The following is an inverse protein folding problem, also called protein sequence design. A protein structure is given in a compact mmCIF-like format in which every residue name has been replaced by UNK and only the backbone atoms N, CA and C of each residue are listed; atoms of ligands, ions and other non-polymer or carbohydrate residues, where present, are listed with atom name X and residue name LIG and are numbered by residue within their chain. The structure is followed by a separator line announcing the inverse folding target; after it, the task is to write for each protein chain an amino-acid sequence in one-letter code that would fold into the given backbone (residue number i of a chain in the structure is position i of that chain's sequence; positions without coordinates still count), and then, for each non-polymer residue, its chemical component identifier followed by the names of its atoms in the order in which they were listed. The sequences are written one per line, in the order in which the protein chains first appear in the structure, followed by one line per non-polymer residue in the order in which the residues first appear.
data_IF_512116360730
#
_entry.id   IF_512116360730
#
_cell.length_a   1.000
_cell.length_b   1.000
_cell.length_c   1.000
_cell.angle_alpha   90.00
_cell.angle_beta   90.00
_cell.angle_gamma   90.00
#
_symmetry.space_group_name_H-M   'P 1'
#
loop_
_entity.id
_entity.type
_entity.pdbx_description
1 polymer ?
#
# COMPACT_ATOMS: atom_id res chain seq x y z
N UNK A 1 20.56 0.27 7.07
CA UNK A 1 20.29 1.36 7.29
C UNK A 1 19.51 1.85 6.18
N UNK A 2 18.46 2.47 6.01
CA UNK A 2 17.97 3.65 4.64
C UNK A 2 18.55 4.75 5.28
N UNK A 3 19.22 5.21 4.42
CA UNK A 3 20.21 6.20 4.13
C UNK A 3 19.71 7.47 3.44
N UNK A 4 18.52 8.18 4.42
CA UNK A 4 17.84 9.18 3.96
C UNK A 4 19.10 10.18 3.32
N UNK A 5 18.60 10.26 1.96
CA UNK A 5 19.11 11.28 1.38
C UNK A 5 18.89 12.87 1.59
N UNK A 6 19.53 13.12 2.43
CA UNK A 6 18.86 15.01 2.65
C UNK A 6 19.96 15.78 1.24
N UNK A 7 19.16 16.52 0.46
CA UNK A 7 19.40 17.48 -0.33
C UNK A 7 19.46 18.65 -0.08
N UNK A 8 20.01 19.49 -0.35
CA UNK A 8 20.17 20.83 0.03
C UNK A 8 19.44 22.08 -1.18
N UNK A 9 19.05 22.85 -0.27
CA UNK A 9 18.07 24.11 -1.46
C UNK A 9 18.37 23.98 -2.40
N UNK A 10 19.71 24.63 -2.80
CA UNK A 10 20.47 24.58 -3.69
C UNK A 10 20.43 23.46 -4.96
N UNK A 11 20.57 22.33 -4.71
CA UNK A 11 20.47 20.92 -5.01
C UNK A 11 18.80 20.76 -5.53
N UNK A 12 18.05 20.76 -5.05
CA UNK A 12 16.72 21.06 -4.84
C UNK A 12 16.14 22.22 -6.04
N UNK A 13 16.87 23.37 -6.20
CA UNK A 13 16.86 24.88 -6.69
C UNK A 13 17.10 24.34 -8.19
N UNK A 14 18.33 23.34 -7.97
CA UNK A 14 18.86 23.07 -9.62
C UNK A 14 18.03 22.32 -10.47
N UNK A 15 17.48 21.32 -9.77
CA UNK A 15 16.71 20.06 -10.10
C UNK A 15 15.38 20.85 -10.81
N UNK A 16 14.98 21.69 -9.66
CA UNK A 16 13.41 22.66 -10.44
C UNK A 16 13.64 23.15 -11.50
N UNK A 17 14.78 23.46 -11.78
CA UNK A 17 15.09 24.40 -13.35
C UNK A 17 14.47 23.33 -14.33
N UNK A 18 14.67 22.04 -14.17
CA UNK A 18 14.50 21.17 -15.38
C UNK A 18 12.97 21.41 -15.50
N UNK A 19 11.93 21.20 -14.87
CA UNK A 19 10.90 21.12 -14.79
C UNK A 19 9.83 22.74 -14.58
N UNK A 20 8.38 23.38 -15.13
CA UNK A 20 7.77 24.29 -15.49
C UNK A 20 7.10 24.19 -14.33
N UNK A 21 7.73 24.35 -13.17
CA UNK A 21 6.95 24.61 -11.55
C UNK A 21 7.33 25.97 -10.97
N UNK A 22 8.04 27.01 -11.50
CA UNK A 22 8.31 28.55 -11.04
C UNK A 22 9.68 27.66 -10.37
N UNK A 23 9.63 29.15 -9.25
CA UNK A 23 11.06 29.22 -8.25
C UNK A 23 10.57 28.49 -7.10
N UNK A 24 11.81 27.58 -6.72
CA UNK A 24 11.99 27.22 -5.01
C UNK A 24 11.64 28.11 -4.31
N UNK A 25 10.71 27.95 -3.14
CA UNK A 25 10.14 29.27 -1.93
C UNK A 25 10.69 28.40 -0.55
N UNK A 26 10.54 27.07 -0.79
CA UNK A 26 10.81 26.48 0.64
C UNK A 26 10.64 24.94 0.17
N UNK A 27 11.66 24.13 0.97
CA UNK A 27 11.32 22.63 1.01
C UNK A 27 12.00 22.14 2.25
N UNK A 28 10.55 21.24 2.71
CA UNK A 28 11.04 20.34 3.70
C UNK A 28 11.01 19.00 4.28
N UNK A 29 11.53 18.16 4.29
CA UNK A 29 11.59 16.97 4.78
C UNK A 29 10.18 16.61 5.55
N UNK A 30 10.06 14.86 4.89
CA UNK A 30 8.80 14.52 5.80
C UNK A 30 9.58 13.31 6.11
N UNK A 31 9.55 12.60 7.80
CA UNK A 31 10.45 12.16 8.41
C UNK A 31 9.32 10.62 8.38
N UNK A 32 8.38 10.94 7.65
CA UNK A 32 7.88 9.59 8.14
C UNK A 32 7.37 9.07 6.55
N UNK A 33 8.04 7.47 6.60
CA UNK A 33 8.09 6.58 5.47
C UNK A 33 9.38 5.37 6.01
N UNK A 34 9.40 4.86 5.33
CA UNK A 34 10.48 3.74 5.90
C UNK A 34 11.35 2.99 4.76
N UNK A 35 11.04 3.82 3.08
CA UNK A 35 11.87 3.06 1.98
C UNK A 35 12.43 4.41 1.31
N UNK A 36 12.01 5.64 1.35
CA UNK A 36 11.91 6.42 0.11
C UNK A 36 11.96 7.84 1.05
N UNK A 37 12.71 8.60 0.83
CA UNK A 37 13.23 10.59 1.26
C UNK A 37 12.01 11.14 0.89
N UNK A 38 11.46 11.38 1.01
CA UNK A 38 10.19 12.74 0.60
C UNK A 38 10.35 13.98 1.21
N UNK A 39 9.67 14.58 0.35
CA UNK A 39 9.98 16.37 0.41
C UNK A 39 8.78 16.83 0.31
N UNK A 40 8.29 17.55 1.02
CA UNK A 40 7.49 18.78 0.55
C UNK A 40 8.36 20.11 0.37
N UNK A 41 7.93 19.98 -1.35
CA UNK A 41 8.50 21.52 -1.94
C UNK A 41 7.74 22.30 -2.52
N UNK A 42 7.68 23.77 -2.06
CA UNK A 42 7.06 24.53 -2.45
C UNK A 42 7.56 25.70 -3.54
N UNK A 43 6.81 25.94 -4.25
CA UNK A 43 7.37 26.60 -5.63
C UNK A 43 6.14 28.12 -5.35
N UNK A 44 6.66 28.78 -6.75
CA UNK A 44 5.84 30.30 -7.08
C UNK A 44 4.39 29.95 -7.63
N UNK A 45 4.39 28.37 -8.09
CA UNK A 45 3.38 27.93 -8.94
C UNK A 45 2.26 27.56 -8.18
N UNK A 46 3.11 26.33 -7.34
CA UNK A 46 2.47 25.86 -6.27
C UNK A 46 3.40 24.39 -5.41
N UNK A 47 1.86 23.50 -4.44
CA UNK A 47 3.26 22.97 -3.71
C UNK A 47 3.66 21.73 -4.49
N UNK A 48 4.52 20.96 -4.45
CA UNK A 48 5.18 19.24 -4.75
C UNK A 48 5.25 18.04 -3.63
N UNK A 49 5.42 16.94 -3.69
CA UNK A 49 6.33 16.22 -3.21
C UNK A 49 7.24 15.74 -4.23
N UNK A 50 8.76 15.73 -3.57
CA UNK A 50 9.74 15.45 -4.01
C UNK A 50 10.11 13.76 -3.74
N UNK A 51 10.07 12.71 -4.48
CA UNK A 51 10.63 11.42 -3.38
C UNK A 51 11.82 11.21 -4.24
N UNK A 52 12.71 10.68 -3.59
CA UNK A 52 14.15 10.16 -3.41
C UNK A 52 13.85 8.66 -3.60
N UNK A 53 14.21 8.05 -4.77
CA UNK A 53 13.67 6.93 -4.41
C UNK A 53 15.12 6.04 -3.71
N UNK A 54 15.06 5.64 -2.59
CA UNK A 54 16.81 5.03 -1.74
C UNK A 54 16.67 3.30 -2.46
N UNK A 55 17.75 2.84 -2.28
CA UNK A 55 18.14 1.64 -2.48
C UNK A 55 17.01 0.69 -2.42
N UNK A 56 16.27 0.32 -1.45
CA UNK A 56 15.15 -0.17 -1.17
C UNK A 56 14.29 -0.68 -2.36
N UNK A 57 13.85 0.50 -3.14
CA UNK A 57 13.21 0.32 -4.45
C UNK A 57 13.72 -0.06 -5.70
N UNK A 58 13.51 -0.69 -6.22
CA UNK A 58 13.50 -1.47 -7.61
C UNK A 58 13.52 -0.68 -8.62
N UNK A 59 14.78 0.12 -9.26
CA UNK A 59 14.67 1.01 -9.91
C UNK A 59 14.52 0.78 -11.14
N UNK A 60 14.06 -0.59 -11.46
CA UNK A 60 13.27 -1.17 -12.53
C UNK A 60 11.94 -0.88 -12.60
N UNK A 61 11.45 -0.95 -11.44
CA UNK A 61 9.98 -0.38 -11.13
C UNK A 61 9.78 0.46 -11.29
N UNK A 62 10.50 2.01 -11.18
CA UNK A 62 10.20 3.04 -11.28
C UNK A 62 9.36 3.23 -12.92
N UNK A 63 9.33 2.85 -14.00
CA UNK A 63 8.52 3.19 -14.80
C UNK A 63 6.93 2.56 -15.08
N UNK A 64 7.18 1.64 -14.08
CA UNK A 64 5.69 0.64 -14.03
C UNK A 64 4.93 1.64 -13.04
N UNK A 65 5.39 2.31 -11.82
CA UNK A 65 4.39 3.09 -10.86
C UNK A 65 4.50 4.85 -11.42
N UNK A 66 5.02 5.19 -11.97
CA UNK A 66 5.19 6.36 -12.20
C UNK A 66 4.06 6.86 -13.56
N UNK A 67 4.05 5.95 -14.39
CA UNK A 67 3.18 5.36 -15.58
C UNK A 67 1.65 4.79 -14.78
N UNK A 68 1.97 4.10 -14.01
CA UNK A 68 0.47 3.31 -13.47
C UNK A 68 -0.46 5.30 -12.78
N UNK A 69 0.44 6.34 -12.16
CA UNK A 69 -0.09 7.11 -11.74
C UNK A 69 -0.74 8.41 -12.73
N UNK A 70 0.15 8.31 -14.01
CA UNK A 70 0.00 9.45 -15.25
C UNK A 70 -1.72 8.75 -15.38
N UNK A 71 -1.87 7.54 -16.24
CA UNK A 71 -2.24 6.52 -16.58
C UNK A 71 -3.95 6.78 -15.72
N UNK A 72 -4.02 6.53 -14.32
CA UNK A 72 -5.07 6.75 -13.10
C UNK A 72 -5.00 8.44 -13.36
N UNK A 73 -4.42 9.03 -13.07
CA UNK A 73 -4.71 9.95 -13.12
C UNK A 73 -5.13 11.44 -14.64
N UNK A 74 -4.89 10.70 -15.52
CA UNK A 74 -5.70 11.17 -16.52
C UNK A 74 -6.88 10.22 -16.86
N UNK A 75 -7.27 9.08 -15.95
CA UNK A 75 -8.94 9.13 -15.96
C UNK A 75 -9.80 9.89 -14.73
N UNK A 76 -8.79 10.77 -14.38
CA UNK A 76 -9.72 11.45 -13.39
C UNK A 76 -9.40 10.24 -11.83
N UNK A 77 -8.85 9.38 -11.69
CA UNK A 77 -8.90 8.67 -10.26
C UNK A 77 -8.31 9.75 -9.32
N UNK A 78 -8.19 9.57 -8.12
CA UNK A 78 -7.79 10.28 -7.36
C UNK A 78 -6.14 9.89 -6.43
N UNK A 79 -5.66 10.25 -7.54
CA UNK A 79 -3.94 9.74 -7.55
C UNK A 79 -3.18 11.23 -7.57
N UNK A 80 -1.91 10.83 -7.41
CA UNK A 80 -1.04 12.05 -7.33
C UNK A 80 -0.21 12.21 -8.75
N UNK A 81 -0.22 13.20 -9.72
CA UNK A 81 -0.07 13.16 -11.20
C UNK A 81 1.99 13.22 -10.90
N UNK A 82 1.91 12.84 -11.89
CA UNK A 82 3.65 12.90 -11.92
C UNK A 82 3.86 14.02 -13.10
N UNK A 83 4.78 15.19 -11.96
CA UNK A 83 5.10 15.80 -13.33
C UNK A 83 6.02 15.89 -13.56
N UNK A 84 6.20 15.96 -15.16
CA UNK A 84 7.07 15.67 -15.94
C UNK A 84 8.14 16.68 -16.33
N UNK A 85 9.63 16.41 -16.69
CA UNK A 85 10.39 17.71 -16.93
C UNK A 85 10.08 17.76 -17.68
N UNK A 86 10.99 19.43 -18.50
CA UNK A 86 10.50 19.74 -19.83
C UNK A 86 10.76 19.06 -20.94
N UNK A 87 11.66 18.16 -20.99
CA UNK A 87 11.68 16.93 -21.84
C UNK A 87 10.80 15.49 -22.00
N UNK A 88 9.75 15.67 -21.02
CA UNK A 88 8.68 14.72 -20.55
C UNK A 88 9.33 13.36 -19.92
N UNK A 89 10.66 13.65 -19.35
CA UNK A 89 10.99 12.60 -18.47
C UNK A 89 10.30 12.59 -17.29
N UNK A 90 9.75 11.63 -16.30
CA UNK A 90 9.02 11.32 -15.51
C UNK A 90 9.48 11.31 -13.77
N UNK A 91 11.38 11.17 -14.37
CA UNK A 91 12.32 11.50 -12.97
C UNK A 91 13.33 11.86 -13.67
N UNK A 92 14.28 12.27 -12.88
CA UNK A 92 15.81 12.64 -13.14
C UNK A 92 16.60 12.15 -12.05
N UNK A 93 18.14 12.08 -12.30
CA UNK A 93 18.96 12.08 -11.16
C UNK A 93 19.46 12.69 -10.38
N UNK A 94 19.63 12.61 -8.98
CA UNK A 94 20.33 13.35 -8.16
C UNK A 94 21.28 12.20 -7.63
N UNK A 95 22.49 12.57 -7.47
CA UNK A 95 23.58 11.58 -7.08
C UNK A 95 23.43 10.82 -7.00
N UNK A 96 23.12 10.18 -8.37
CA UNK A 96 23.16 8.35 -8.66
C UNK A 96 21.37 7.92 -8.14
N UNK A 97 20.28 8.61 -7.72
CA UNK A 97 19.16 8.07 -7.31
C UNK A 97 18.15 8.38 -8.07
N UNK A 98 17.14 7.83 -8.58
CA UNK A 98 15.75 8.50 -9.09
C UNK A 98 15.39 9.31 -8.51
N UNK A 99 14.72 10.55 -8.56
CA UNK A 99 13.90 11.47 -8.21
C UNK A 99 12.56 11.83 -9.15
N UNK A 100 11.92 11.82 -8.71
CA UNK A 100 10.44 12.48 -9.09
C UNK A 100 9.62 13.38 -8.39
N UNK A 101 9.12 14.23 -9.06
CA UNK A 101 8.45 15.63 -8.62
C UNK A 101 6.58 14.78 -8.98
N UNK A 102 5.82 14.78 -7.88
CA UNK A 102 4.56 14.94 -7.96
C UNK A 102 3.66 15.57 -7.25
N UNK A 103 2.97 15.27 -7.39
CA UNK A 103 2.08 16.42 -7.34
C UNK A 103 1.01 16.53 -6.07
N UNK A 104 1.61 17.56 -5.07
CA UNK A 104 0.89 17.70 -3.76
C UNK A 104 -1.20 17.68 -3.56
N UNK A 105 -1.58 16.86 -3.24
CA UNK A 105 -2.36 16.52 -3.02
C UNK A 105 -2.78 16.95 -1.75
N UNK A 106 -4.43 17.67 -1.83
CA UNK A 106 -5.20 18.07 -0.56
C UNK A 106 -5.41 17.35 0.25
N UNK A 107 -5.83 16.96 1.25
CA UNK A 107 -6.17 16.33 2.71
C UNK A 107 -5.52 15.96 3.59
N UNK A 108 -6.28 15.03 4.82
CA UNK A 108 -5.45 14.64 5.66
C UNK A 108 -5.88 12.60 5.86
N UNK A 109 -4.60 12.52 5.87
CA UNK A 109 -4.66 10.99 6.56
C UNK A 109 -5.65 10.54 7.44
N UNK A 110 -6.30 9.38 7.35
CA UNK A 110 -6.53 8.56 8.80
C UNK A 110 -6.27 8.12 9.71
N UNK A 111 -6.94 8.32 10.86
CA UNK A 111 -6.36 7.78 12.15
C UNK A 111 -7.15 6.73 12.77
N UNK A 112 -8.59 7.00 12.83
CA UNK A 112 -9.51 6.16 13.07
C UNK A 112 -11.07 6.51 11.90
N UNK A 113 -11.02 5.97 10.92
CA UNK A 113 -11.64 5.89 9.85
C UNK A 113 -12.88 5.44 10.37
N UNK A 114 -13.79 6.01 9.93
CA UNK A 114 -15.42 5.91 10.38
C UNK A 114 -16.20 4.60 9.45
N UNK A 115 -17.55 4.55 9.21
CA UNK A 115 -17.92 3.47 8.22
C UNK A 115 -18.54 4.46 6.85
N UNK A 116 -18.51 5.72 6.89
CA UNK A 116 -18.77 6.43 5.64
C UNK A 116 -17.33 6.38 4.83
N UNK A 117 -16.75 7.08 5.59
CA UNK A 117 -14.78 6.97 4.94
C UNK A 117 -14.79 5.62 4.95
N UNK A 118 -14.89 4.53 4.93
CA UNK A 118 -14.27 3.24 4.92
C UNK A 118 -15.48 2.80 3.48
N UNK A 119 -16.83 3.38 3.48
CA UNK A 119 -17.40 3.05 2.50
C UNK A 119 -16.64 3.60 1.11
N UNK A 120 -16.21 5.00 1.23
CA UNK A 120 -15.98 5.66 0.47
C UNK A 120 -14.17 4.86 -0.53
N UNK A 121 -13.71 4.93 0.65
CA UNK A 121 -12.22 4.10 -0.04
C UNK A 121 -12.82 2.56 -0.60
N UNK A 122 -13.92 1.92 -0.26
CA UNK A 122 -14.10 0.63 -0.79
C UNK A 122 -14.08 0.86 -2.23
N UNK A 123 -15.40 2.40 -2.23
CA UNK A 123 -15.66 2.63 -3.90
C UNK A 123 -14.47 3.10 -4.66
N UNK A 124 -13.47 4.16 -4.37
CA UNK A 124 -12.21 4.70 -4.90
C UNK A 124 -11.59 3.31 -4.83
N UNK A 125 -11.12 1.84 -4.07
CA UNK A 125 -10.40 0.96 -4.68
C UNK A 125 -11.22 0.60 -6.05
N UNK A 126 -12.20 0.04 -6.22
CA UNK A 126 -12.98 -0.48 -6.85
C UNK A 126 -12.73 0.59 -8.25
N UNK A 127 -13.09 1.90 -8.13
CA UNK A 127 -12.63 2.63 -9.23
C UNK A 127 -11.23 2.76 -9.48
N UNK A 128 -10.06 2.76 -8.41
CA UNK A 128 -8.97 2.31 -9.45
C UNK A 128 -8.46 1.24 -9.81
N UNK A 129 -9.03 -0.33 -9.94
CA UNK A 129 -9.26 -1.11 -10.33
C UNK A 129 -9.82 -1.07 -11.42
N UNK A 130 -11.25 -0.45 -11.86
CA UNK A 130 -11.25 -0.20 -13.48
C UNK A 130 -10.50 0.60 -14.18
N UNK A 131 -10.53 1.85 -13.49
CA UNK A 131 -9.21 2.65 -14.34
C UNK A 131 -7.96 1.99 -14.73
N UNK A 132 -7.75 1.33 -13.70
CA UNK A 132 -6.24 0.25 -14.46
C UNK A 132 -6.38 -0.51 -15.37
N UNK A 133 -7.78 -0.95 -15.55
CA UNK A 133 -7.67 -2.33 -16.57
C UNK A 133 -7.40 -1.96 -17.59
N UNK A 134 -7.15 -1.03 -18.78
CA UNK A 134 -6.13 -0.76 -19.83
C UNK A 134 -5.11 -0.81 -19.54
N UNK A 135 -4.13 -0.05 -18.43
CA UNK A 135 -3.00 -0.12 -18.12
C UNK A 135 -2.03 -1.15 -18.80
N UNK A 136 -1.35 -0.64 -19.67
CA UNK A 136 0.12 -1.62 -20.58
C UNK A 136 0.90 -2.16 -19.67
N UNK A 137 1.57 -1.37 -18.57
CA UNK A 137 2.36 -1.49 -17.70
C UNK A 137 2.31 -3.26 -16.89
N UNK A 138 2.48 -4.18 -16.63
CA UNK A 138 3.07 -5.14 -15.91
C UNK A 138 4.35 -5.17 -14.87
N UNK A 139 4.08 -5.94 -13.70
CA UNK A 139 4.26 -6.05 -13.04
C UNK A 139 4.24 -7.42 -11.68
N UNK A 140 4.55 -8.15 -11.40
CA UNK A 140 4.82 -8.99 -11.05
C UNK A 140 4.98 -8.86 -9.35
N UNK A 141 3.76 -9.47 -8.74
CA UNK A 141 3.75 -9.10 -7.52
C UNK A 141 4.99 -10.10 -6.51
N UNK A 142 5.57 -9.46 -6.11
CA UNK A 142 6.84 -9.59 -5.65
C UNK A 142 6.86 -9.99 -3.59
N UNK A 143 5.53 -9.95 -3.69
CA UNK A 143 5.11 -10.16 -2.30
C UNK A 143 4.03 -11.09 -2.17
N UNK A 144 4.00 -12.09 -3.37
CA UNK A 144 3.29 -13.42 -3.07
C UNK A 144 2.97 -14.61 -2.24
N UNK A 145 2.40 -15.92 -2.69
CA UNK A 145 2.45 -16.53 -1.69
C UNK A 145 3.77 -17.88 -1.40
N UNK A 146 5.00 -17.00 -2.32
CA UNK A 146 6.41 -18.17 -3.18
C UNK A 146 7.29 -17.05 -2.14
N UNK A 147 7.26 -15.86 -2.00
CA UNK A 147 8.02 -14.54 -1.32
C UNK A 147 7.65 -14.88 -0.19
N UNK A 148 6.48 -14.68 0.82
CA UNK A 148 6.70 -15.08 1.91
C UNK A 148 6.87 -16.43 2.68
N UNK A 149 6.78 -17.26 1.49
CA UNK A 149 7.03 -18.33 2.62
C UNK A 149 8.71 -18.42 2.54
N UNK A 150 9.20 -18.11 1.56
CA UNK A 150 10.70 -17.66 1.57
C UNK A 150 11.26 -17.12 2.77
N UNK A 151 10.74 -15.86 3.27
CA UNK A 151 11.21 -14.86 3.65
C UNK A 151 10.83 -15.48 5.32
N UNK A 152 9.62 -16.18 5.53
CA UNK A 152 9.34 -16.65 6.98
C UNK A 152 10.03 -17.98 6.99
N UNK A 153 10.74 -18.73 6.07
CA UNK A 153 11.61 -19.69 6.20
C UNK A 153 12.92 -19.08 6.46
N UNK A 154 13.20 -17.78 6.05
CA UNK A 154 14.84 -17.45 6.41
C UNK A 154 14.63 -16.76 7.35
N UNK A 155 13.62 -16.37 8.30
CA UNK A 155 13.94 -16.02 9.23
C UNK A 155 14.05 -17.20 10.77
N UNK A 156 13.29 -18.27 10.22
CA UNK A 156 13.52 -19.41 11.04
C UNK A 156 13.12 -19.58 12.34
N UNK A 157 12.41 -20.68 12.30
CA UNK A 157 11.53 -20.66 13.68
C UNK A 157 12.26 -20.21 14.69
N UNK A 158 13.28 -20.63 15.46
CA UNK A 158 13.82 -19.90 16.54
C UNK A 158 13.94 -18.42 16.78
N UNK A 159 13.73 -17.80 15.46
CA UNK A 159 13.84 -16.21 15.45
C UNK A 159 12.78 -15.55 16.10
N UNK A 160 11.62 -16.64 14.81
CA UNK A 160 10.31 -16.17 15.23
C UNK A 160 9.74 -16.42 16.40
N UNK A 161 10.27 -17.42 17.19
CA UNK A 161 9.85 -17.83 18.41
C UNK A 161 10.46 -16.98 19.70
N UNK A 162 11.45 -15.94 19.38
CA UNK A 162 11.96 -15.28 19.83
C UNK A 162 11.53 -14.06 19.96
N UNK A 163 10.75 -13.65 18.36
CA UNK A 163 9.49 -12.82 19.06
C UNK A 163 8.57 -12.51 20.04
N UNK A 164 7.99 -13.66 19.66
CA UNK A 164 6.71 -14.70 20.09
C UNK A 164 6.59 -15.87 20.06
N UNK A 165 6.34 -16.65 20.68
CA UNK A 165 5.88 -18.36 20.99
C UNK A 165 4.75 -18.32 20.27
N UNK A 166 3.90 -17.26 19.98
CA UNK A 166 2.48 -17.66 19.09
C UNK A 166 2.62 -17.10 17.62
N UNK A 167 3.80 -16.29 17.61
CA UNK A 167 4.40 -16.01 15.91
C UNK A 167 4.51 -17.68 15.24
N UNK A 168 5.65 -18.10 16.02
CA UNK A 168 5.60 -19.32 15.45
C UNK A 168 4.83 -20.19 15.24
N UNK A 169 4.12 -20.56 15.92
CA UNK A 169 2.84 -21.78 16.48
C UNK A 169 1.79 -21.43 15.00
N UNK A 170 1.86 -19.35 14.69
CA UNK A 170 0.47 -19.37 13.72
C UNK A 170 1.30 -19.71 12.31
N UNK A 171 2.54 -19.45 12.10
CA UNK A 171 3.28 -19.27 11.04
C UNK A 171 3.10 -20.87 10.70
N UNK A 172 3.70 -21.94 11.43
CA UNK A 172 3.55 -23.40 10.98
C UNK A 172 1.90 -23.73 10.85
N UNK A 173 1.11 -23.62 11.67
CA UNK A 173 -0.50 -24.02 11.73
C UNK A 173 -0.83 -23.25 10.26
N UNK A 174 -0.49 -22.10 9.86
CA UNK A 174 -1.76 -21.58 9.05
C UNK A 174 -0.93 -21.56 7.12
N UNK A 175 0.52 -21.40 7.53
CA UNK A 175 1.41 -20.83 5.89
C UNK A 175 1.28 -21.95 5.01
N UNK A 176 1.16 -23.25 5.00
CA UNK A 176 1.30 -24.25 4.36
C UNK A 176 -0.17 -24.53 3.93
N UNK A 177 -1.18 -24.49 4.73
CA UNK A 177 -2.51 -24.57 3.77
C UNK A 177 -2.60 -23.37 2.92
N UNK A 178 -2.26 -22.29 4.03
CA UNK A 178 -2.45 -21.08 2.85
C UNK A 178 -2.72 -20.96 1.31
N UNK A 179 -1.02 -21.09 1.45
CA UNK A 179 -0.21 -21.85 -0.19
C UNK A 179 -0.56 -23.21 -1.11
N UNK A 180 -0.79 -23.68 -0.04
CA UNK A 180 -1.81 -25.13 -1.25
C UNK A 180 -2.94 -24.68 -1.48
N UNK A 181 -3.60 -23.88 -0.55
CA UNK A 181 -5.16 -23.19 -1.31
C UNK A 181 -5.58 -22.55 -1.95
N UNK A 182 -4.37 -21.50 -2.19
CA UNK A 182 -4.55 -19.90 -2.67
C UNK A 182 -5.25 -20.48 -4.14
N UNK A 183 -6.11 -19.27 -4.48
CA UNK A 183 -6.75 -19.49 -5.49
C UNK A 183 -6.13 -19.25 -6.92
N UNK A 184 -6.55 -19.28 -7.82
CA UNK A 184 -6.73 -19.26 -8.89
C UNK A 184 -7.79 -18.96 -10.65
N UNK A 185 -7.77 -18.65 -10.97
CA UNK A 185 -8.30 -17.68 -12.14
C UNK A 185 -8.95 -16.48 -11.66
N UNK A 186 -8.76 -16.32 -10.18
CA UNK A 186 -10.31 -15.18 -9.83
C UNK A 186 -9.32 -13.59 -11.20
N UNK A 187 -10.63 -13.27 -11.50
CA UNK A 187 -10.13 -11.97 -11.76
C UNK A 187 -9.01 -10.83 -11.37
N UNK A 188 -8.39 -10.53 -12.21
CA UNK A 188 -7.26 -10.08 -11.99
C UNK A 188 -6.99 -8.64 -13.01
N UNK A 189 -6.01 -7.90 -12.22
CA UNK A 189 -5.61 -6.68 -13.11
C UNK A 189 -4.18 -6.30 -12.37
N UNK A 190 -4.14 -4.74 -12.20
CA UNK A 190 -3.33 -3.91 -11.61
C UNK A 190 -4.08 -3.67 -9.98
N UNK A 191 -3.38 -4.07 -9.06
CA UNK A 191 -3.77 -3.96 -7.49
C UNK A 191 -2.93 -2.81 -6.88
N UNK A 192 -3.17 -2.45 -6.04
CA UNK A 192 -2.57 -1.25 -5.12
C UNK A 192 -1.50 -2.27 -3.87
N UNK A 193 -1.94 -3.11 -3.69
CA UNK A 193 -1.83 -4.43 -2.45
C UNK A 193 -1.30 -3.78 -1.26
N UNK A 194 -1.24 -2.20 -0.94
CA UNK A 194 -1.09 -1.65 0.18
C UNK A 194 -1.49 -1.01 0.97
N UNK A 195 -3.09 -0.05 0.10
CA UNK A 195 -4.17 0.62 0.80
C UNK A 195 -4.27 0.69 1.82
N UNK A 196 -3.83 1.12 2.75
CA UNK A 196 -3.62 1.52 4.27
C UNK A 196 -4.35 2.99 4.61
N UNK A 197 -5.01 3.17 6.03
CA UNK A 197 -5.58 4.54 6.05
C UNK A 197 -4.78 5.43 6.06
N UNK A 198 -3.18 5.72 5.95
CA UNK A 198 -2.23 6.25 6.49
C UNK A 198 -2.01 6.88 4.56
N UNK A 199 -2.13 5.51 3.55
CA UNK A 199 -2.46 5.46 2.34
C UNK A 199 -3.38 6.71 1.41
N UNK A 200 -4.32 6.93 2.51
CA UNK A 200 -5.56 7.71 1.87
C UNK A 200 -5.71 9.01 2.46
N UNK A 201 -5.79 9.75 1.55
CA UNK A 201 -5.89 11.46 1.92
C UNK A 201 -7.23 11.79 2.08
N UNK A 202 -8.28 12.31 2.80
CA UNK A 202 -9.97 12.73 2.70
C UNK A 202 -9.81 14.17 2.81
N UNK A 203 -10.99 14.65 2.83
CA UNK A 203 -11.82 15.84 3.30
C UNK A 203 -13.24 15.20 3.26
N UNK A 204 -13.15 15.37 4.48
CA UNK A 204 -14.53 14.50 5.19
C UNK A 204 -14.65 13.19 4.74
N UNK A 205 -15.84 12.90 3.85
CA UNK A 205 -15.74 11.93 3.26
C UNK A 205 -15.69 12.05 2.06
N UNK A 206 -14.90 12.65 1.17
CA UNK A 206 -14.14 12.74 -0.38
C UNK A 206 -12.76 11.88 0.20
N UNK A 207 -12.80 11.42 -0.63
CA UNK A 207 -11.15 10.72 -1.06
C UNK A 207 -10.90 11.40 -1.81
N UNK A 208 -9.03 11.87 -1.41
CA UNK A 208 -8.79 13.40 -2.54
C UNK A 208 -7.87 12.57 -3.04
N UNK A 209 -7.03 11.67 -2.30
CA UNK A 209 -6.12 10.87 -2.67
C UNK A 209 -5.55 9.57 -1.96
N UNK A 210 -5.14 8.63 -2.91
CA UNK A 210 -4.62 7.38 -2.75
C UNK A 210 -3.41 7.72 -2.67
N UNK A 211 -2.45 7.23 -2.30
CA UNK A 211 -0.80 7.50 -2.29
C UNK A 211 -0.12 6.11 -2.54
N UNK A 212 1.23 6.46 -2.04
CA UNK A 212 2.21 5.41 -2.25
C UNK A 212 1.99 3.34 -2.44
N UNK A 213 1.93 3.57 -4.17
CA UNK A 213 2.02 2.84 -5.18
C UNK A 213 3.16 1.81 -5.32
N UNK A 214 4.06 2.23 -4.31
CA UNK A 214 5.23 1.05 -5.00
C UNK A 214 4.98 -0.69 -4.18
N UNK A 215 3.87 -0.75 -3.93
CA UNK A 215 3.68 -2.35 -4.26
C UNK A 215 2.76 -2.75 -4.87
N UNK A 216 2.33 -1.75 -5.59
CA UNK A 216 1.48 -2.06 -7.15
C UNK A 216 1.85 -3.39 -8.11
N UNK A 217 0.90 -3.98 -8.22
CA UNK A 217 1.54 -5.17 -9.01
C UNK A 217 0.23 -5.42 -9.64
N UNK A 218 0.41 -6.63 -10.77
CA UNK A 218 -0.41 -7.79 -11.17
C UNK A 218 -1.02 -8.46 -10.08
N UNK A 219 -2.56 -8.61 -9.79
CA UNK A 219 -3.04 -9.22 -8.33
C UNK A 219 -4.40 -9.65 -9.31
N UNK A 220 -5.23 -10.32 -7.67
CA UNK A 220 -6.22 -10.69 -8.21
C UNK A 220 -6.80 -9.44 -7.38
N UNK A 221 -7.91 -8.64 -7.87
CA UNK A 221 -8.98 -7.82 -7.21
C UNK A 221 -9.24 -8.14 -6.17
N UNK A 222 -9.93 -9.15 -5.58
CA UNK A 222 -10.37 -9.83 -4.12
C UNK A 222 -9.01 -9.48 -3.48
N UNK A 223 -7.85 -9.88 -3.51
CA UNK A 223 -6.66 -10.16 -2.65
C UNK A 223 -6.65 -8.27 -2.34
N UNK A 224 -6.70 -7.24 -3.21
CA UNK A 224 -6.71 -5.87 -2.96
C UNK A 224 -7.27 -5.57 -2.13
N UNK A 225 -8.82 -5.95 -2.48
CA UNK A 225 -9.94 -5.64 -1.59
C UNK A 225 -9.71 -6.65 0.00
N UNK A 226 -9.19 -7.83 0.04
CA UNK A 226 -8.52 -8.61 1.17
C UNK A 226 -7.66 -7.75 1.99
N UNK A 227 -7.00 -7.12 1.64
CA UNK A 227 -5.69 -6.53 2.22
C UNK A 227 -6.17 -4.96 2.62
N UNK A 228 -6.97 -4.40 1.72
CA UNK A 228 -7.38 -3.14 2.48
C UNK A 228 -8.25 -3.51 3.71
N UNK A 229 -9.48 -4.51 3.60
CA UNK A 229 -10.20 -4.86 4.65
C UNK A 229 -9.63 -5.02 5.89
N UNK A 230 -8.52 -5.85 6.12
CA UNK A 230 -7.43 -6.41 6.98
C UNK A 230 -6.48 -5.42 7.33
N UNK A 231 -6.21 -3.69 6.96
CA UNK A 231 -5.90 -2.58 7.07
C UNK A 231 -6.92 -1.86 7.67
N UNK A 232 -7.87 -2.02 7.48
CA UNK A 232 -9.42 -1.13 7.88
C UNK A 232 -9.81 -1.10 9.15
N UNK A 233 -10.37 -2.21 9.04
CA UNK A 233 -11.41 -3.09 9.79
C UNK A 233 -10.60 -3.62 11.44
N UNK A 234 -9.68 -3.09 11.77
CA UNK A 234 -9.51 -3.41 13.06
C UNK A 234 -8.58 -2.36 13.70
N UNK A 235 -8.92 -2.59 14.98
CA UNK A 235 -8.40 -1.08 15.39
C UNK A 235 -7.18 -1.43 15.67
N UNK A 236 -6.28 -0.41 16.64
CA UNK A 236 -5.28 -0.45 17.32
C UNK A 236 -4.82 -1.68 18.30
N UNK A 237 -6.10 -2.60 18.75
CA UNK A 237 -5.75 -3.64 20.13
C UNK A 237 -6.01 -4.49 19.03
N UNK A 238 -6.40 -4.51 17.82
CA UNK A 238 -6.50 -5.71 16.70
C UNK A 238 -8.02 -6.20 17.10
N UNK A 239 -9.03 -5.07 17.72
CA UNK A 239 -10.48 -5.93 17.50
C UNK A 239 -11.25 -5.45 15.98
N UNK A 240 -12.18 -6.04 15.52
CA UNK A 240 -12.86 -6.29 14.36
C UNK A 240 -13.48 -5.53 14.55
N UNK A 241 -13.73 -4.30 13.08
CA UNK A 241 -14.68 -3.08 13.83
C UNK A 241 -15.64 -3.53 12.76
N UNK A 242 -16.83 -4.56 12.74
CA UNK A 242 -17.56 -5.42 11.57
C UNK A 242 -18.11 -3.98 10.92
N UNK A 243 -18.83 -2.68 11.02
CA UNK A 243 -19.33 -1.43 10.91
C UNK A 243 -18.09 -1.11 10.04
N UNK A 244 -17.12 -0.79 10.21
CA UNK A 244 -15.72 -0.76 9.01
C UNK A 244 -15.58 -1.34 7.85
N UNK A 245 -15.60 -2.52 8.54
CA UNK A 245 -15.46 -3.84 6.94
C UNK A 245 -16.69 -4.44 6.21
N UNK A 246 -17.84 -4.08 6.77
CA UNK A 246 -19.20 -3.86 6.19
C UNK A 246 -19.16 -2.57 5.07
N UNK A 247 -19.28 -1.68 5.57
CA UNK A 247 -19.04 -0.39 4.93
C UNK A 247 -18.19 -0.67 3.92
N UNK A 248 -16.85 -0.84 3.74
CA UNK A 248 -15.57 -0.81 3.06
C UNK A 248 -16.19 -2.00 1.60
N UNK A 249 -16.58 -3.02 1.95
CA UNK A 249 -17.34 -4.09 1.23
C UNK A 249 -18.06 -3.48 0.08
N UNK A 250 -19.27 -2.90 1.11
CA UNK A 250 -20.48 -2.60 0.22
C UNK A 250 -19.62 -1.49 -0.50
N UNK A 251 -18.99 -0.23 -0.18
CA UNK A 251 -18.87 0.63 -1.06
C UNK A 251 -17.50 -0.22 -2.53
N UNK A 252 -17.05 -1.05 -2.07
CA UNK A 252 -15.96 -1.69 -3.36
C UNK A 252 -17.73 -2.29 -4.24
N UNK A 253 -18.23 -2.98 -3.61
CA UNK A 253 -19.15 -4.08 -4.34
C UNK A 253 -19.84 -3.01 -5.08
N UNK A 254 -20.14 -1.54 -4.89
CA UNK A 254 -21.06 -1.49 -5.72
C UNK A 254 -20.79 0.01 -6.88
N UNK A 255 -19.35 -0.36 -6.97
CA UNK A 255 -18.83 0.08 -7.88
C UNK A 255 -18.18 -1.16 -8.81
N UNK A 256 -17.98 -1.69 -8.15
CA UNK A 256 -17.40 -2.97 -8.80
C UNK A 256 -17.99 -4.37 -8.24
N UNK A 257 -18.90 -5.07 -9.00
CA UNK A 257 -19.69 -6.46 -8.32
C UNK A 257 -18.70 -7.55 -7.74
N UNK A 258 -18.78 -7.70 -6.72
CA UNK A 258 -17.63 -8.91 -5.78
C UNK A 258 -18.56 -10.20 -6.70
N UNK A 259 -17.91 -11.15 -7.58
CA UNK A 259 -18.45 -12.83 -7.48
C UNK A 259 -18.54 -12.96 -6.68
N UNK A 260 -19.46 -14.33 -6.80
CA UNK A 260 -19.76 -15.42 -5.90
C UNK A 260 -18.47 -15.67 -5.56
N UNK A 261 -17.61 -16.31 -6.81
CA UNK A 261 -16.49 -17.13 -6.78
C UNK A 261 -15.07 -15.94 -5.97
N UNK A 262 -15.23 -14.56 -5.95
CA UNK A 262 -14.68 -13.89 -5.21
C UNK A 262 -14.72 -13.81 -4.17
N UNK A 263 -15.84 -13.55 -3.61
CA UNK A 263 -16.82 -13.45 -1.78
C UNK A 263 -16.28 -15.16 -1.63
N UNK A 264 -16.25 -16.18 -2.02
CA UNK A 264 -15.57 -17.45 -1.35
C UNK A 264 -14.85 -17.46 -1.26
N UNK A 265 -13.44 -16.56 -1.75
CA UNK A 265 -12.44 -16.57 -1.50
C UNK A 265 -11.79 -15.69 -0.64
N UNK A 266 -12.85 -14.54 -0.52
CA UNK A 266 -12.01 -13.39 0.72
C UNK A 266 -11.55 -14.25 1.95
N UNK A 267 -11.98 -15.13 3.17
CA UNK A 267 -11.33 -15.66 3.86
C UNK A 267 -10.82 -16.23 3.74
N UNK A 268 -9.97 -17.16 2.60
CA UNK A 268 -8.18 -17.29 2.43
C UNK A 268 -7.38 -15.86 1.91
N UNK A 269 -7.83 -15.43 1.51
CA UNK A 269 -7.40 -14.06 0.56
C UNK A 269 -6.78 -13.33 1.80
N UNK A 270 -7.77 -12.98 2.82
CA UNK A 270 -8.02 -12.39 3.81
C UNK A 270 -6.45 -12.76 4.77
N UNK A 271 -6.56 -14.54 5.05
CA UNK A 271 -5.27 -15.00 5.88
C UNK A 271 -4.30 -14.96 5.19
N UNK A 272 -4.29 -14.70 3.94
CA UNK A 272 -3.25 -14.46 2.88
C UNK A 272 -2.52 -12.59 2.86
N UNK A 273 -3.69 -12.10 3.34
CA UNK A 273 -3.13 -10.59 3.09
C UNK A 273 -2.49 -10.73 4.86
N UNK A 274 -2.96 -11.03 5.73
CA UNK A 274 -2.35 -10.84 7.16
C UNK A 274 -1.24 -11.79 6.96
N UNK A 275 -1.11 -12.72 6.62
CA UNK A 275 0.29 -13.25 6.58
C UNK A 275 1.57 -13.17 5.63
N UNK A 276 0.98 -12.36 4.63
CA UNK A 276 2.21 -11.55 3.81
C UNK A 276 2.47 -10.33 5.11
N UNK A 277 1.63 -9.52 5.84
CA UNK A 277 2.07 -8.56 6.31
C UNK A 277 3.14 -9.24 8.01
N UNK A 278 2.40 -10.78 7.87
CA UNK A 278 3.36 -11.47 9.40
C UNK A 278 4.68 -11.52 8.81
N UNK A 279 4.63 -11.86 7.51
CA UNK A 279 6.48 -12.32 6.69
C UNK A 279 7.40 -10.80 7.19
N UNK A 280 6.08 -9.92 6.61
CA UNK A 280 7.53 -8.55 6.50
C UNK A 280 7.70 -8.02 7.69
N UNK A 281 6.72 -8.00 8.67
CA UNK A 281 6.98 -7.24 9.50
C UNK A 281 8.03 -8.06 10.37
N UNK A 282 7.88 -9.70 10.57
CA UNK A 282 8.82 -10.26 10.86
C UNK A 282 10.07 -10.06 10.45
N UNK A 283 10.51 -10.19 9.11
CA UNK A 283 12.08 -10.17 8.43
C UNK A 283 12.69 -8.61 9.09
N UNK A 284 11.37 -7.45 9.38
CA UNK A 284 12.20 -5.97 9.30
C UNK A 284 12.24 -6.22 10.97
N UNK A 285 11.58 -7.06 11.36
CA UNK A 285 11.73 -6.92 13.30
C UNK A 285 12.82 -7.72 13.23
N UNK A 286 13.69 -8.33 12.48
CA UNK A 286 14.61 -9.36 12.83
C UNK A 286 16.44 -8.62 12.18
N UNK A 287 15.65 -8.28 11.05
CA UNK A 287 16.86 -7.41 10.25
C UNK A 287 17.29 -5.95 10.50
N UNK A 288 15.90 -5.12 11.07
CA UNK A 288 16.83 -3.91 11.35
C UNK A 288 17.65 -3.76 12.84
N UNK A 289 18.79 -3.33 12.75
CA UNK A 289 19.03 -3.01 13.97
C UNK A 289 18.67 -2.07 15.15
N UNK A 290 19.36 -2.19 16.21
CA UNK A 290 18.50 -1.93 17.59
C UNK A 290 18.56 -0.76 17.55
N UNK A 291 19.40 0.43 16.94
CA UNK A 291 19.80 1.85 16.66
C UNK A 291 19.04 2.33 15.77
N UNK A 292 18.52 1.81 15.10
CA UNK A 292 17.98 2.28 13.70
C UNK A 292 16.81 3.17 14.19
N UNK A 293 16.56 4.44 13.75
CA UNK A 293 15.47 5.51 14.04
C UNK A 293 14.03 4.60 13.92
N UNK A 294 13.76 3.85 12.77
CA UNK A 294 12.57 3.45 12.76
C UNK A 294 11.67 2.53 13.53
N UNK A 295 10.80 2.90 13.81
CA UNK A 295 9.73 2.21 14.57
C UNK A 295 8.90 0.68 13.70
N UNK A 296 9.72 -0.45 14.82
CA UNK A 296 9.54 -1.68 14.16
C UNK A 296 7.77 -1.70 14.48
N UNK A 297 7.30 -2.24 13.41
CA UNK A 297 5.27 -2.91 13.31
C UNK A 297 5.67 -3.89 13.87
N UNK A 298 4.81 -4.33 14.90
CA UNK A 298 4.76 -5.69 15.77
C UNK A 298 4.01 -6.52 14.47
N UNK A 299 4.54 -7.85 14.40
CA UNK A 299 4.00 -8.89 13.44
C UNK A 299 2.83 -9.29 14.16
N UNK A 300 2.53 -9.30 15.43
CA UNK A 300 1.52 -10.06 16.18
C UNK A 300 0.08 -9.35 15.83
N UNK A 301 0.03 -8.05 15.54
CA UNK A 301 -1.00 -7.40 14.77
C UNK A 301 -1.87 -8.62 13.69
N UNK A 302 -0.84 -8.97 12.97
CA UNK A 302 -1.56 -9.45 11.96
C UNK A 302 -1.80 -10.94 12.22
N UNK A 303 -0.68 -11.80 13.78
CA UNK A 303 -1.18 -12.63 13.82
C UNK A 303 -2.70 -12.92 14.53
N UNK A 304 -3.17 -11.64 15.30
CA UNK A 304 -4.53 -11.49 15.71
C UNK A 304 -5.32 -11.27 15.15
N UNK A 305 -5.42 -10.81 13.36
CA UNK A 305 -5.89 -10.76 12.21
C UNK A 305 -6.16 -11.70 11.69
N UNK A 306 -5.04 -12.83 11.57
CA UNK A 306 -5.30 -14.24 10.86
C UNK A 306 -6.11 -15.39 11.76
N UNK A 307 -5.68 -14.89 12.78
CA UNK A 307 -6.54 -15.72 13.95
C UNK A 307 -8.17 -15.39 13.59
N UNK A 308 -8.37 -13.91 13.85
CA UNK A 308 -9.88 -13.88 13.65
C UNK A 308 -10.65 -14.36 12.22
N UNK A 309 -9.85 -13.87 11.17
CA UNK A 309 -10.51 -14.88 9.60
C UNK A 309 -10.40 -16.12 9.89
N UNK A 310 -9.70 -17.12 10.33
CA UNK A 310 -9.66 -18.70 10.70
C UNK A 310 -10.63 -18.46 11.19
N UNK A 311 -11.13 -17.75 12.08
CA UNK A 311 -12.50 -18.25 13.44
C UNK A 311 -13.65 -17.85 12.76
N UNK A 312 -13.81 -16.79 11.88
CA UNK A 312 -14.73 -16.26 11.48
C UNK A 312 -15.24 -17.17 9.86
N UNK A 313 -14.10 -16.91 9.30
CA UNK A 313 -14.55 -17.43 7.76
C UNK A 313 -15.16 -16.57 7.20
N UNK A 314 -16.17 -16.93 6.30
CA UNK A 314 -17.26 -16.69 5.37
C UNK A 314 -18.32 -15.34 6.19
N UNK A 315 -18.41 -15.12 6.97
CA UNK A 315 -19.31 -14.50 7.84
C UNK A 315 -19.19 -13.32 7.99
N UNK A 316 -17.97 -12.83 8.08
CA UNK A 316 -17.07 -11.66 8.17
C UNK A 316 -17.29 -10.36 6.45
N UNK A 317 -17.41 -11.64 5.10
CA UNK A 317 -17.54 -11.06 3.98
C UNK A 317 -19.06 -11.36 3.61
N UNK A 318 -20.01 -11.37 4.73
CA UNK A 318 -21.29 -11.19 4.12
C UNK A 318 -21.93 -9.90 3.40
N UNK A 319 -21.92 -9.67 2.38
CA UNK A 319 -22.95 -8.15 2.25
C UNK A 319 -24.40 -8.39 2.76
N UNK A 320 -24.58 -7.65 3.95
CA UNK A 320 -26.04 -7.65 3.90
C UNK A 320 -26.98 -6.89 3.36
N UNK A 321 -27.89 -7.11 2.85
CA UNK A 321 -28.81 -6.70 1.52
C UNK A 321 -29.22 -5.25 3.08
N UNK A 322 -28.79 -4.31 2.49
CA UNK A 322 -29.77 -2.90 2.81
C UNK A 322 -30.69 -2.84 2.42
N UNK A 323 -31.59 -3.31 3.34
CA UNK A 323 -33.18 -3.47 3.44
C UNK A 323 -34.06 -1.82 3.16
#
# INVERSE_FOLDING_TARGET
MAVYTHLTTEEIGQLLQHYDVGELRSAKGIAEGVSNSNWIVETTAARFILTIYEERTEREGLPFFLGLLDHLSAKGSPVPRTIHDRDGAAFREVRGKPVALIEYLPGVSLSHPDAAQAEAVGRALAQLHLDAADFAGRRANTLGPAQWQDMLHDCGDAQLAAIDAALAEAVERHLAPIVREWPQGLPSGIIHADLFPDNVLTLGQDVTGLIDFYFACDGMYAYDLAVTHAAWSFDAHGEYRAQIGAALLAGYHAVRPVSEEERAALPLLARGAAMRFIATRAHDWIHTPPDALVVRKDPMDFVRRLEFYTACGEDVFTLRDQA
#
